data_IF_145619187729
#
_entry.id   IF_145619187729
#
_cell.length_a   1.000
_cell.length_b   1.000
_cell.length_c   1.000
_cell.angle_alpha   90.00
_cell.angle_beta   90.00
_cell.angle_gamma   90.00
#
_symmetry.space_group_name_H-M   'P 1'
#
loop_
_entity.id
_entity.type
_entity.pdbx_description
1 polymer ?
#
# COMPACT_ATOMS: atom_id res chain seq x y z
N UNK A 1 -0.61 63.60 41.36
CA UNK A 1 -0.01 63.41 42.67
C UNK A 1 1.44 62.94 42.83
N UNK A 2 2.07 63.55 42.89
CA UNK A 2 3.61 62.77 43.43
C UNK A 2 3.58 61.48 44.20
N UNK A 3 4.71 60.55 44.20
CA UNK A 3 4.74 59.50 45.16
C UNK A 3 4.95 59.78 46.55
N UNK A 4 5.63 60.94 46.64
CA UNK A 4 5.53 61.17 48.07
C UNK A 4 4.28 61.65 48.85
N UNK A 5 2.74 62.65 47.58
CA UNK A 5 1.85 62.54 48.08
C UNK A 5 0.68 61.16 48.45
N UNK A 6 1.40 60.17 47.52
CA UNK A 6 0.41 59.03 47.78
C UNK A 6 0.93 57.98 49.14
N UNK A 7 2.35 58.27 49.36
CA UNK A 7 3.16 57.68 50.59
C UNK A 7 2.94 58.62 51.55
N UNK A 8 2.51 59.60 51.70
CA UNK A 8 1.70 60.42 52.62
C UNK A 8 0.53 59.88 53.19
N UNK A 9 -0.61 60.23 52.10
CA UNK A 9 -1.68 59.95 52.34
C UNK A 9 -1.94 58.22 52.32
N UNK A 10 -1.03 57.54 52.23
CA UNK A 10 -0.98 55.77 53.34
C UNK A 10 -0.73 55.78 54.34
N UNK A 11 0.03 56.68 54.69
CA UNK A 11 0.84 57.21 56.14
C UNK A 11 0.23 57.21 57.28
N UNK A 12 -0.68 58.47 57.02
CA UNK A 12 -2.12 59.24 57.31
C UNK A 12 -3.39 58.27 57.24
N UNK A 13 -3.40 57.00 56.69
CA UNK A 13 -5.19 56.35 56.76
C UNK A 13 -4.44 54.89 56.60
N UNK A 14 -3.20 54.69 57.51
CA UNK A 14 -3.33 53.22 57.36
C UNK A 14 -3.91 52.29 58.10
N UNK A 15 -4.40 52.70 59.39
CA UNK A 15 -5.70 52.25 59.77
C UNK A 15 -6.67 51.54 59.08
N UNK A 16 -6.88 52.34 58.36
CA UNK A 16 -7.94 52.24 57.17
C UNK A 16 -7.81 51.15 56.27
N UNK A 17 -6.68 51.59 55.96
CA UNK A 17 -5.76 50.71 54.31
C UNK A 17 -5.50 48.96 54.93
N UNK A 18 -4.88 49.09 56.52
CA UNK A 18 -4.63 47.61 57.04
C UNK A 18 -6.06 47.04 57.16
N UNK A 19 -6.97 47.81 57.82
CA UNK A 19 -8.47 46.93 58.26
C UNK A 19 -9.09 46.42 56.84
N UNK A 20 -9.41 47.47 55.76
CA UNK A 20 -9.67 46.74 54.37
C UNK A 20 -8.88 45.86 53.77
N UNK A 21 -7.23 45.46 53.83
CA UNK A 21 -6.88 44.53 53.87
C UNK A 21 -6.61 43.11 54.68
N UNK A 22 -6.74 43.77 55.79
CA UNK A 22 -7.41 42.39 57.04
C UNK A 22 -8.53 41.79 56.10
N UNK A 23 -9.67 42.62 56.30
CA UNK A 23 -11.04 42.35 55.82
C UNK A 23 -11.22 41.43 54.27
N UNK A 24 -10.34 42.08 53.75
CA UNK A 24 -10.26 41.24 52.04
C UNK A 24 -9.48 40.11 52.32
N UNK A 25 -8.44 40.14 53.14
CA UNK A 25 -7.66 38.77 53.18
C UNK A 25 -8.58 37.48 54.16
N UNK A 26 -9.69 38.30 55.14
CA UNK A 26 -10.40 37.29 55.87
C UNK A 26 -11.85 36.98 55.12
N UNK A 27 -12.18 37.56 53.65
CA UNK A 27 -13.14 37.55 53.14
C UNK A 27 -12.47 36.01 51.70
N UNK A 28 -11.65 36.55 51.23
CA UNK A 28 -10.90 35.53 50.64
C UNK A 28 -10.62 33.95 51.16
N UNK A 29 -10.52 34.13 52.55
CA UNK A 29 -9.75 32.58 53.54
C UNK A 29 -11.10 32.26 53.73
N UNK A 30 -12.40 33.05 54.14
CA UNK A 30 -13.99 32.15 54.38
C UNK A 30 -14.25 31.70 52.88
N UNK A 31 -14.13 32.61 51.90
CA UNK A 31 -14.55 31.81 50.43
C UNK A 31 -13.60 30.28 50.23
N UNK A 32 -12.75 30.65 50.29
CA UNK A 32 -11.79 29.45 50.17
C UNK A 32 -12.03 27.94 51.12
N UNK A 33 -12.90 28.44 51.89
CA UNK A 33 -13.77 27.07 53.09
C UNK A 33 -14.85 27.07 52.44
N UNK A 34 -15.44 27.88 51.90
CA UNK A 34 -16.78 27.25 51.19
C UNK A 34 -16.46 26.82 49.73
N UNK A 35 -15.62 26.54 49.06
CA UNK A 35 -15.19 25.91 47.58
C UNK A 35 -14.69 24.53 48.11
N UNK A 36 -15.41 23.34 47.97
CA UNK A 36 -15.35 21.92 48.25
C UNK A 36 -13.61 21.34 47.84
N UNK A 37 -13.47 20.73 48.50
CA UNK A 37 -11.49 20.22 47.76
C UNK A 37 -11.68 19.30 46.68
N UNK A 38 -11.07 19.58 45.72
CA UNK A 38 -10.94 18.94 44.78
C UNK A 38 -9.72 17.63 44.47
N UNK A 39 -9.46 16.92 44.24
CA UNK A 39 -8.50 15.79 44.10
C UNK A 39 -8.25 15.34 42.81
N UNK A 40 -7.47 15.33 42.36
CA UNK A 40 -6.80 15.29 41.13
C UNK A 40 -6.07 13.58 40.94
N UNK A 41 -6.78 12.48 40.31
CA UNK A 41 -5.73 11.60 40.10
C UNK A 41 -5.02 11.60 39.22
N UNK A 42 -4.00 11.22 38.54
CA UNK A 42 -3.40 10.34 37.43
C UNK A 42 -2.86 9.16 37.24
N UNK A 43 -3.69 8.68 35.68
CA UNK A 43 -2.74 7.49 35.49
C UNK A 43 -2.01 8.07 34.12
N UNK A 44 -1.42 7.12 33.84
CA UNK A 44 -0.42 7.14 32.61
C UNK A 44 -0.02 5.94 31.70
N UNK A 45 -0.44 6.05 30.42
CA UNK A 45 -0.77 5.22 29.36
C UNK A 45 0.55 5.42 28.32
N UNK A 46 1.09 3.64 27.83
CA UNK A 46 2.14 4.08 26.78
C UNK A 46 1.63 4.00 25.39
N UNK A 47 2.24 4.76 24.23
CA UNK A 47 1.88 3.99 23.01
C UNK A 47 2.81 3.97 22.13
N UNK A 48 2.68 2.54 21.99
CA UNK A 48 4.07 1.71 21.12
C UNK A 48 3.56 2.14 19.61
N UNK A 49 4.15 3.46 19.32
CA UNK A 49 4.06 4.28 17.79
C UNK A 49 5.10 3.01 16.20
N UNK A 50 5.56 2.39 17.08
CA UNK A 50 6.81 1.50 16.34
C UNK A 50 6.18 0.66 16.06
N UNK A 51 5.03 -0.23 16.54
CA UNK A 51 4.67 -1.55 16.12
C UNK A 51 4.77 -1.25 14.52
N UNK A 52 5.46 -1.77 13.10
CA UNK A 52 5.10 -1.64 12.19
C UNK A 52 4.08 -2.93 11.64
N UNK A 53 2.53 -2.51 12.32
CA UNK A 53 2.19 -3.46 11.57
C UNK A 53 1.70 -2.82 9.58
N UNK A 54 2.01 -3.64 8.70
CA UNK A 54 2.00 -2.85 7.61
C UNK A 54 0.67 -2.78 7.03
N UNK A 55 -0.21 -3.03 7.46
CA UNK A 55 -1.88 -2.84 7.03
C UNK A 55 -2.76 -1.61 7.97
N UNK A 56 -2.06 -1.47 9.19
CA UNK A 56 -2.42 -0.34 9.74
C UNK A 56 -1.58 0.82 9.97
N UNK A 57 -0.08 0.89 8.74
CA UNK A 57 0.26 1.98 8.26
C UNK A 57 -0.37 2.49 6.90
N UNK A 58 -1.11 1.93 6.37
CA UNK A 58 -2.00 1.89 5.36
C UNK A 58 -3.44 2.58 5.53
N UNK A 59 -3.92 2.41 6.49
CA UNK A 59 -5.69 2.22 6.71
C UNK A 59 -5.40 3.41 7.81
N UNK A 60 -4.92 3.71 8.37
CA UNK A 60 -4.39 4.33 9.94
C UNK A 60 -2.66 4.97 9.79
N UNK A 61 -3.13 6.23 8.96
CA UNK A 61 -1.54 6.81 9.57
C UNK A 61 -1.48 7.49 11.07
N UNK A 62 0.03 6.58 11.32
CA UNK A 62 0.21 6.86 12.58
C UNK A 62 -0.42 7.69 13.46
N UNK A 63 -1.79 7.75 14.08
CA UNK A 63 -2.11 9.21 14.48
C UNK A 63 -1.59 9.74 15.49
N UNK A 64 -1.34 10.86 15.39
CA UNK A 64 -0.66 12.04 16.07
C UNK A 64 -1.13 11.81 17.54
N UNK A 65 -0.16 12.35 18.39
CA UNK A 65 -0.76 12.21 19.58
C UNK A 65 -1.82 12.94 20.11
N UNK A 66 -2.31 14.05 19.62
CA UNK A 66 -3.54 14.69 19.25
C UNK A 66 -5.31 13.61 18.97
N UNK A 67 -4.44 12.82 18.18
CA UNK A 67 -5.65 11.78 17.82
C UNK A 67 -6.17 10.71 18.88
N UNK A 68 -4.71 10.38 19.34
CA UNK A 68 -5.05 9.53 20.95
C UNK A 68 -5.86 10.53 22.02
N UNK A 69 -5.41 11.64 22.29
CA UNK A 69 -6.30 12.27 23.28
C UNK A 69 -7.63 12.42 23.13
N UNK A 70 -8.01 12.37 21.80
CA UNK A 70 -9.59 12.64 21.12
C UNK A 70 -9.92 11.41 21.63
N UNK A 71 -9.44 10.50 21.23
CA UNK A 71 -9.64 8.85 21.70
C UNK A 71 -10.12 9.07 22.90
N UNK A 72 -9.23 9.36 24.08
CA UNK A 72 -9.45 9.02 25.17
C UNK A 72 -10.44 9.78 25.76
N UNK A 73 -10.61 11.07 24.85
CA UNK A 73 -12.03 12.37 25.46
C UNK A 73 -13.09 11.33 24.80
N UNK A 74 -12.97 10.70 23.79
CA UNK A 74 -14.42 10.34 22.86
C UNK A 74 -15.76 9.88 24.32
N UNK A 75 -16.87 10.15 23.69
CA UNK A 75 -17.75 9.71 23.76
C UNK A 75 -17.60 7.90 24.44
N UNK A 76 -17.05 7.34 23.24
CA UNK A 76 -17.24 5.88 23.30
C UNK A 76 -16.19 5.45 24.17
N UNK A 77 -15.38 6.20 24.84
CA UNK A 77 -14.34 5.69 25.85
C UNK A 77 -14.90 6.35 27.42
N UNK A 78 -15.64 7.41 27.55
CA UNK A 78 -16.60 7.82 28.44
C UNK A 78 -17.38 6.94 28.82
N UNK A 79 -18.36 6.60 27.89
CA UNK A 79 -19.53 5.18 27.78
C UNK A 79 -18.95 3.89 28.39
N UNK A 80 -17.80 3.41 28.07
CA UNK A 80 -17.23 2.57 28.55
C UNK A 80 -16.87 2.57 30.46
N UNK A 81 -16.52 3.84 30.71
CA UNK A 81 -15.90 4.34 32.29
C UNK A 81 -17.46 3.97 32.72
N UNK A 82 -17.91 4.50 32.17
CA UNK A 82 -20.02 4.43 32.63
C UNK A 82 -20.01 2.82 33.12
N UNK A 83 -19.77 1.92 32.75
CA UNK A 83 -20.07 0.53 32.11
C UNK A 83 -18.96 0.24 33.37
N UNK A 84 -17.86 0.62 33.19
CA UNK A 84 -16.75 -0.37 34.02
C UNK A 84 -16.98 0.22 35.69
N UNK A 85 -17.43 0.94 36.05
CA UNK A 85 -17.48 1.77 37.13
C UNK A 85 -19.10 1.51 37.48
N UNK A 86 -19.80 0.91 36.85
CA UNK A 86 -21.16 0.40 37.39
C UNK A 86 -22.37 1.70 37.83
N UNK A 87 -21.68 2.98 37.05
CA UNK A 87 -22.25 4.35 37.13
C UNK A 87 -23.87 4.38 36.82
N UNK A 88 -24.14 3.74 35.72
CA UNK A 88 -25.70 3.11 35.26
C UNK A 88 -26.58 2.24 36.64
N UNK A 89 -25.83 1.63 36.76
CA UNK A 89 -26.75 1.00 37.99
C UNK A 89 -26.81 1.89 39.31
N UNK A 90 -26.33 2.80 40.00
CA UNK A 90 -26.52 3.74 40.76
C UNK A 90 -27.57 4.04 41.26
N UNK A 91 -28.51 4.14 42.06
CA UNK A 91 -29.79 4.90 42.38
C UNK A 91 -29.60 6.15 42.36
N UNK A 92 -28.72 6.63 43.27
CA UNK A 92 -29.01 8.49 43.74
C UNK A 92 -28.28 8.95 42.31
N UNK A 93 -27.70 8.24 41.51
CA UNK A 93 -26.99 8.67 39.96
C UNK A 93 -28.59 9.13 39.25
N UNK A 94 -29.53 7.42 38.98
CA UNK A 94 -30.54 7.44 38.17
C UNK A 94 -31.22 9.02 38.68
N UNK A 95 -31.35 9.42 39.78
CA UNK A 95 -32.43 10.32 40.64
C UNK A 95 -31.50 11.70 40.09
N UNK A 96 -30.55 11.56 40.42
CA UNK A 96 -30.17 13.11 40.05
C UNK A 96 -29.83 13.27 37.89
N UNK A 97 -29.94 12.30 37.12
CA UNK A 97 -30.52 12.13 35.80
C UNK A 97 -32.15 12.80 35.95
N UNK A 98 -32.52 12.20 36.53
CA UNK A 98 -34.31 12.27 36.13
C UNK A 98 -34.12 13.82 36.32
N UNK A 99 -33.68 14.40 37.25
CA UNK A 99 -33.77 15.61 38.23
C UNK A 99 -33.46 16.49 37.24
N UNK A 100 -32.07 16.67 36.64
CA UNK A 100 -31.31 17.37 35.67
C UNK A 100 -32.15 17.38 34.27
N UNK A 101 -32.19 16.51 33.52
CA UNK A 101 -32.77 16.07 32.82
C UNK A 101 -34.09 15.66 32.15
N UNK A 102 -35.27 15.61 33.62
CA UNK A 102 -37.03 15.36 33.62
C UNK A 102 -36.95 14.22 32.74
N UNK A 103 -35.91 13.06 32.75
CA UNK A 103 -35.46 11.66 32.12
C UNK A 103 -36.37 11.63 30.77
N UNK A 104 -35.26 12.78 30.30
CA UNK A 104 -34.96 12.59 28.41
C UNK A 104 -33.82 12.37 28.31
N UNK A 105 -33.23 11.56 27.26
CA UNK A 105 -32.28 11.23 26.93
C UNK A 105 -31.83 10.07 27.32
N UNK A 106 -30.54 9.56 26.80
CA UNK A 106 -29.74 8.30 27.56
C UNK A 106 -29.24 8.62 28.84
N UNK A 107 -28.90 7.96 30.12
CA UNK A 107 -28.11 7.73 31.18
C UNK A 107 -26.69 7.76 30.95
N UNK A 108 -26.28 6.90 29.95
CA UNK A 108 -25.68 6.20 30.00
C UNK A 108 -24.59 7.08 28.98
N UNK A 109 -25.43 8.19 28.17
CA UNK A 109 -24.55 9.47 27.26
C UNK A 109 -24.51 10.82 28.22
N UNK A 110 -25.41 11.17 28.99
CA UNK A 110 -25.69 11.91 30.39
C UNK A 110 -24.14 11.84 30.99
N UNK A 111 -23.85 10.82 31.24
CA UNK A 111 -22.86 10.74 32.57
C UNK A 111 -21.76 10.16 31.45
N UNK A 112 -21.76 10.05 30.44
CA UNK A 112 -20.50 10.02 29.58
C UNK A 112 -19.74 11.87 29.70
N UNK A 113 -20.67 12.27 29.63
CA UNK A 113 -20.53 13.89 29.51
C UNK A 113 -19.85 14.67 30.79
N UNK A 114 -20.94 14.26 31.53
CA UNK A 114 -20.29 14.83 33.24
C UNK A 114 -19.09 14.12 33.18
N UNK A 115 -18.76 12.90 33.23
CA UNK A 115 -17.29 12.60 33.11
C UNK A 115 -16.08 13.43 32.22
N UNK A 116 -16.30 13.54 31.27
CA UNK A 116 -15.54 13.92 30.24
C UNK A 116 -15.41 15.34 30.70
N UNK A 117 -16.08 16.51 31.18
CA UNK A 117 -15.82 17.19 31.86
C UNK A 117 -14.92 17.65 32.58
N UNK A 118 -14.67 16.49 33.47
CA UNK A 118 -13.91 16.54 34.72
C UNK A 118 -12.37 15.85 34.29
N UNK A 119 -12.26 15.78 33.30
CA UNK A 119 -11.51 14.34 32.75
C UNK A 119 -10.20 15.46 31.84
N UNK A 120 -8.93 15.44 32.19
CA UNK A 120 -7.90 15.78 31.81
C UNK A 120 -6.95 15.56 31.08
N UNK A 121 -6.55 15.27 29.85
CA UNK A 121 -5.67 14.30 29.32
C UNK A 121 -4.32 15.10 29.07
N UNK A 122 -3.25 14.52 29.74
CA UNK A 122 -2.11 15.63 29.50
C UNK A 122 -1.32 15.05 28.06
N UNK A 123 -0.57 15.76 27.01
CA UNK A 123 -0.18 15.47 26.27
C UNK A 123 1.52 15.01 26.62
N UNK A 124 2.13 14.17 25.73
CA UNK A 124 3.61 14.04 26.33
C UNK A 124 4.32 14.43 26.20
N UNK A 125 6.06 15.06 26.85
CA UNK A 125 6.68 15.64 26.53
C UNK A 125 7.73 15.32 25.40
N UNK A 126 8.72 16.16 24.89
CA UNK A 126 8.90 16.20 23.96
C UNK A 126 9.70 14.99 23.91
N UNK A 127 9.92 14.04 22.76
CA UNK A 127 10.41 12.52 22.39
C UNK A 127 9.89 11.56 23.39
N UNK A 128 8.58 11.68 24.18
CA UNK A 128 8.32 10.86 25.08
C UNK A 128 6.66 10.12 24.52
N UNK A 129 6.47 8.65 24.44
CA UNK A 129 4.91 8.39 24.04
C UNK A 129 4.26 8.00 25.20
N UNK A 130 4.68 8.62 26.30
CA UNK A 130 3.70 8.42 27.52
C UNK A 130 2.51 9.66 27.57
N UNK A 131 1.45 9.21 27.89
CA UNK A 131 0.21 10.37 27.74
C UNK A 131 -0.30 10.10 29.64
N UNK A 132 -1.03 11.18 30.22
CA UNK A 132 -1.30 11.16 31.31
C UNK A 132 -3.15 11.09 31.38
N UNK A 133 -3.53 10.65 31.79
CA UNK A 133 -4.67 10.55 32.24
C UNK A 133 -5.16 11.19 33.79
N UNK A 134 -5.70 12.75 33.86
CA UNK A 134 -6.39 13.02 35.17
C UNK A 134 -7.76 13.34 34.83
N UNK A 135 -7.87 12.99 36.38
CA UNK A 135 -9.58 12.95 36.58
C UNK A 135 -9.21 13.62 37.68
N UNK A 136 -10.11 14.52 37.84
CA UNK A 136 -10.70 15.23 39.60
C UNK A 136 -11.74 15.09 39.93
N UNK A 137 -11.79 15.17 41.09
CA UNK A 137 -13.52 14.24 41.58
C UNK A 137 -12.83 15.58 43.06
N UNK A 138 -14.19 15.26 43.72
CA UNK A 138 -14.46 15.65 45.24
C UNK A 138 -13.85 14.30 46.57
N UNK A 139 -14.03 13.06 46.15
CA UNK A 139 -13.49 12.02 46.50
C UNK A 139 -12.35 11.04 45.78
N UNK A 140 -11.24 11.36 46.76
CA UNK A 140 -9.95 10.81 46.20
C UNK A 140 -9.67 9.46 45.58
N UNK A 141 -10.61 8.50 46.46
CA UNK A 141 -10.91 7.14 46.03
C UNK A 141 -11.89 7.36 44.58
N UNK A 142 -12.80 8.02 44.31
CA UNK A 142 -13.59 7.85 43.10
C UNK A 142 -12.59 8.21 41.74
N UNK A 143 -11.71 9.47 42.55
CA UNK A 143 -10.90 9.99 41.55
C UNK A 143 -9.76 9.18 40.38
N UNK A 144 -9.12 8.27 41.32
CA UNK A 144 -8.33 6.83 41.54
C UNK A 144 -8.76 6.22 40.58
N UNK A 145 -9.90 5.94 41.00
CA UNK A 145 -11.23 4.76 40.18
C UNK A 145 -11.29 5.48 38.96
N UNK A 146 -11.97 6.21 38.40
CA UNK A 146 -11.82 6.90 37.02
C UNK A 146 -11.00 7.35 36.25
N UNK A 147 -9.66 7.84 36.93
CA UNK A 147 -8.77 7.93 36.08
C UNK A 147 -8.15 6.43 35.56
N UNK A 148 -8.24 5.63 36.49
CA UNK A 148 -7.68 4.07 35.71
C UNK A 148 -9.01 3.56 35.10
N UNK A 149 -9.97 3.55 35.32
CA UNK A 149 -11.41 3.37 34.30
C UNK A 149 -10.79 3.94 32.92
N UNK A 150 -10.52 5.36 33.02
CA UNK A 150 -10.30 5.71 31.66
C UNK A 150 -9.03 5.22 30.52
N UNK A 151 -8.31 4.74 31.46
CA UNK A 151 -6.95 4.15 31.12
C UNK A 151 -7.11 2.62 30.46
N UNK A 152 -8.22 2.29 31.15
CA UNK A 152 -8.28 0.99 30.62
C UNK A 152 -9.82 0.78 29.39
N UNK A 153 -10.23 1.68 29.75
CA UNK A 153 -11.38 1.88 28.43
C UNK A 153 -10.61 2.66 27.58
N UNK A 154 -9.52 3.27 27.54
CA UNK A 154 -9.31 4.10 25.94
C UNK A 154 -8.38 2.73 25.89
N UNK A 155 -7.97 1.59 26.16
CA UNK A 155 -7.08 0.19 26.13
C UNK A 155 -7.93 -0.93 25.02
N UNK A 156 -9.37 -1.26 25.95
CA UNK A 156 -10.37 -1.83 25.40
C UNK A 156 -10.45 -0.81 24.11
N UNK A 157 -10.59 0.54 23.97
CA UNK A 157 -11.63 1.19 22.89
C UNK A 157 -10.45 1.21 21.58
N UNK A 158 -9.08 1.06 21.72
CA UNK A 158 -7.93 0.46 21.14
C UNK A 158 -8.08 -0.53 20.38
N UNK A 159 -8.22 -1.58 21.29
CA UNK A 159 -8.42 -3.11 20.71
C UNK A 159 -9.52 -2.89 19.69
N UNK A 160 -10.86 -2.31 20.15
CA UNK A 160 -11.67 -2.71 19.28
C UNK A 160 -11.87 -1.94 18.19
N UNK A 161 -11.20 -0.16 18.04
CA UNK A 161 -10.97 0.29 16.95
C UNK A 161 -10.26 -0.93 15.55
N UNK A 162 -9.02 -1.12 16.19
CA UNK A 162 -8.60 -2.23 15.24
C UNK A 162 -9.35 -3.49 15.06
N UNK A 163 -9.56 -4.22 16.22
CA UNK A 163 -10.49 -5.99 15.78
C UNK A 163 -11.11 -5.44 14.62
N UNK A 164 -12.16 -4.32 14.80
CA UNK A 164 -13.62 -4.51 14.13
C UNK A 164 -13.06 -4.59 12.79
N UNK A 165 -12.45 -3.43 12.42
CA UNK A 165 -11.95 -3.45 10.65
C UNK A 165 -11.56 -4.84 9.82
N UNK A 166 -10.80 -4.94 11.20
CA UNK A 166 -9.98 -6.41 10.58
C UNK A 166 -10.95 -7.75 10.50
N UNK A 167 -11.83 -7.80 11.43
CA UNK A 167 -13.29 -8.51 11.08
C UNK A 167 -13.92 -8.32 10.21
N UNK A 168 -14.30 -7.01 9.78
CA UNK A 168 -14.78 -6.91 7.95
C UNK A 168 -14.25 -7.39 7.23
N UNK A 169 -12.61 -6.87 7.05
CA UNK A 169 -11.97 -7.22 5.93
C UNK A 169 -11.23 -8.71 5.88
N UNK A 170 -11.66 -9.46 7.12
CA UNK A 170 -11.40 -10.62 7.33
C UNK A 170 -12.32 -11.57 6.42
N UNK A 171 -13.55 -11.15 6.84
CA UNK A 171 -14.92 -11.34 6.06
C UNK A 171 -14.93 -11.59 4.54
N UNK A 172 -14.61 -9.95 4.05
CA UNK A 172 -14.82 -9.38 2.88
C UNK A 172 -13.31 -10.41 1.47
N UNK A 173 -12.15 -10.74 2.75
CA UNK A 173 -11.39 -12.04 1.76
C UNK A 173 -11.72 -12.75 1.97
N UNK A 174 -12.45 -13.47 2.96
CA UNK A 174 -12.76 -15.00 2.83
C UNK A 174 -13.77 -14.82 1.62
N UNK A 175 -14.73 -14.34 1.44
CA UNK A 175 -15.57 -14.27 -0.06
C UNK A 175 -14.87 -14.04 -1.04
N UNK A 176 -14.19 -13.20 -0.75
CA UNK A 176 -12.75 -12.54 -2.19
C UNK A 176 -12.27 -14.20 -2.78
N UNK A 177 -11.86 -15.01 -1.36
CA UNK A 177 -11.17 -16.04 -1.72
C UNK A 177 -11.75 -17.49 -1.85
N UNK A 178 -13.15 -16.99 -1.89
CA UNK A 178 -13.81 -18.54 -2.31
C UNK A 178 -14.38 -18.23 -3.47
N UNK A 179 -14.45 -16.76 -4.36
CA UNK A 179 -14.93 -16.52 -5.74
C UNK A 179 -13.48 -16.84 -6.52
N UNK A 180 -11.92 -16.29 -6.36
CA UNK A 180 -10.61 -16.43 -6.48
C UNK A 180 -10.67 -18.30 -6.92
N UNK A 181 -10.64 -18.70 -6.20
CA UNK A 181 -10.80 -20.08 -5.46
C UNK A 181 -11.31 -20.97 -7.09
N UNK A 182 -13.12 -20.44 -6.77
CA UNK A 182 -13.51 -20.57 -8.22
C UNK A 182 -13.31 -20.63 -9.73
N UNK A 183 -12.82 -19.57 -9.50
CA UNK A 183 -12.15 -18.81 -11.13
C UNK A 183 -10.45 -19.81 -11.40
N UNK A 184 -10.01 -19.97 -10.24
CA UNK A 184 -8.99 -21.22 -10.08
C UNK A 184 -9.14 -22.52 -10.83
N UNK A 185 -10.12 -23.31 -9.94
CA UNK A 185 -10.96 -24.72 -10.46
C UNK A 185 -11.39 -24.68 -11.86
N UNK A 186 -11.91 -23.40 -12.23
CA UNK A 186 -12.82 -23.51 -13.91
C UNK A 186 -11.56 -22.99 -14.64
N UNK A 187 -10.01 -22.83 -14.66
CA UNK A 187 -8.78 -22.38 -15.33
C UNK A 187 -8.31 -23.61 -15.52
N UNK A 188 -8.37 -24.37 -14.78
CA UNK A 188 -7.63 -25.41 -14.21
C UNK A 188 -8.59 -26.69 -14.96
N UNK A 189 -10.02 -26.42 -15.20
CA UNK A 189 -10.55 -27.10 -15.82
C UNK A 189 -11.02 -27.35 -17.06
N UNK A 190 -10.64 -25.59 -17.78
CA UNK A 190 -10.38 -25.56 -18.88
C UNK A 190 -9.12 -26.06 -19.74
N UNK A 191 -8.49 -25.83 -19.22
CA UNK A 191 -6.97 -26.76 -19.62
C UNK A 191 -7.04 -27.68 -19.44
N UNK A 192 -7.43 -28.95 -18.41
CA UNK A 192 -7.64 -30.27 -18.05
C UNK A 192 -8.05 -30.82 -19.70
N UNK A 193 -9.93 -29.86 -19.81
CA UNK A 193 -10.36 -30.75 -20.73
C UNK A 193 -9.71 -29.77 -21.81
N UNK A 194 -9.37 -29.22 -22.41
CA UNK A 194 -8.39 -28.52 -23.70
C UNK A 194 -7.31 -30.11 -23.53
N UNK A 195 -6.63 -30.11 -22.41
CA UNK A 195 -5.88 -31.58 -22.75
C UNK A 195 -6.50 -32.86 -23.05
N UNK A 196 -7.83 -33.09 -22.57
CA UNK A 196 -7.77 -34.18 -23.09
C UNK A 196 -8.49 -34.32 -24.58
N UNK A 197 -9.56 -33.50 -25.00
CA UNK A 197 -10.07 -32.95 -25.82
C UNK A 197 -8.68 -33.22 -27.09
N UNK A 198 -7.25 -32.25 -27.21
CA UNK A 198 -6.21 -32.56 -28.09
C UNK A 198 -5.36 -34.11 -27.78
N UNK A 199 -5.75 -34.78 -26.97
CA UNK A 199 -4.54 -35.65 -26.72
C UNK A 199 -3.47 -35.65 -26.33
N UNK A 200 -3.17 -34.51 -25.77
CA UNK A 200 -1.65 -33.88 -25.01
C UNK A 200 -1.41 -34.64 -23.81
N UNK A 201 -0.82 -35.69 -24.17
CA UNK A 201 -0.15 -36.46 -22.77
C UNK A 201 1.64 -36.13 -22.26
N UNK A 202 2.27 -35.66 -23.52
CA UNK A 202 3.60 -35.21 -23.42
C UNK A 202 4.18 -34.39 -24.22
N UNK A 203 4.73 -32.98 -23.41
CA UNK A 203 3.81 -32.03 -23.98
C UNK A 203 5.53 -31.04 -25.20
N UNK A 204 6.51 -31.82 -25.38
CA UNK A 204 7.85 -31.80 -26.71
C UNK A 204 8.45 -32.60 -27.32
N UNK A 205 8.12 -33.74 -26.93
CA UNK A 205 8.67 -34.82 -27.96
C UNK A 205 7.81 -35.22 -28.95
N UNK A 206 6.45 -34.78 -29.61
CA UNK A 206 5.79 -35.01 -30.73
C UNK A 206 5.93 -33.68 -31.41
N UNK A 207 6.18 -32.51 -31.28
CA UNK A 207 6.74 -31.11 -32.17
C UNK A 207 7.84 -31.39 -32.60
N UNK A 208 8.96 -31.88 -32.18
CA UNK A 208 10.17 -31.92 -32.13
C UNK A 208 10.29 -33.42 -33.16
N UNK A 209 9.91 -34.36 -32.94
CA UNK A 209 9.96 -35.29 -33.88
C UNK A 209 9.26 -34.89 -35.08
N UNK A 210 8.03 -34.31 -35.41
CA UNK A 210 7.57 -33.69 -36.51
C UNK A 210 7.99 -33.06 -37.35
N UNK A 211 8.98 -32.32 -36.31
CA UNK A 211 9.64 -30.75 -37.28
C UNK A 211 10.97 -32.01 -37.67
N UNK A 212 11.27 -32.99 -37.00
CA UNK A 212 12.72 -33.81 -37.35
C UNK A 212 12.38 -34.71 -38.66
N UNK A 213 10.85 -34.98 -38.83
CA UNK A 213 10.10 -35.98 -40.15
C UNK A 213 9.58 -34.62 -41.36
N UNK A 214 9.51 -33.48 -41.06
CA UNK A 214 9.53 -32.34 -41.79
C UNK A 214 11.11 -32.17 -42.34
N UNK A 215 12.38 -32.19 -42.14
CA UNK A 215 13.45 -32.16 -42.37
C UNK A 215 14.00 -32.93 -43.02
N UNK A 216 13.51 -34.39 -42.82
CA UNK A 216 13.59 -35.35 -43.20
C UNK A 216 13.21 -35.30 -45.13
N UNK A 217 12.07 -35.48 -44.92
CA UNK A 217 11.17 -34.85 -46.10
C UNK A 217 11.50 -33.78 -46.99
N UNK A 218 12.09 -32.60 -46.28
CA UNK A 218 12.84 -31.60 -47.17
C UNK A 218 14.41 -32.14 -47.85
N UNK A 219 15.32 -33.12 -47.08
CA UNK A 219 16.05 -33.36 -47.68
C UNK A 219 16.12 -34.37 -48.75
N UNK A 220 15.10 -35.64 -48.69
CA UNK A 220 14.92 -36.17 -49.70
C UNK A 220 13.72 -35.65 -50.90
N UNK A 221 13.64 -34.60 -50.27
CA UNK A 221 12.54 -33.73 -52.14
C UNK A 221 14.08 -32.81 -52.64
N UNK A 222 15.21 -32.33 -51.92
CA UNK A 222 16.51 -32.05 -52.63
C UNK A 222 16.99 -33.34 -53.54
N UNK A 223 17.36 -34.50 -52.47
CA UNK A 223 17.90 -35.22 -53.81
C UNK A 223 17.17 -35.77 -54.71
N UNK A 224 15.47 -35.85 -54.65
CA UNK A 224 14.83 -36.29 -55.66
C UNK A 224 15.30 -35.07 -56.94
N UNK A 225 15.29 -33.72 -56.08
CA UNK A 225 15.58 -32.57 -57.15
C UNK A 225 16.53 -32.70 -57.63
N UNK A 226 17.64 -32.93 -57.10
CA UNK A 226 18.86 -32.76 -57.79
C UNK A 226 18.96 -34.46 -59.03
N UNK A 227 18.39 -35.50 -58.44
CA UNK A 227 18.27 -36.45 -59.61
C UNK A 227 17.47 -36.18 -60.72
N UNK A 228 16.45 -35.68 -60.85
CA UNK A 228 15.83 -35.03 -61.68
C UNK A 228 16.68 -34.13 -62.59
N UNK A 229 17.19 -33.35 -62.18
CA UNK A 229 18.27 -31.76 -62.80
C UNK A 229 18.86 -33.15 -63.50
N UNK A 230 19.49 -33.73 -63.16
CA UNK A 230 20.62 -34.50 -64.07
C UNK A 230 19.99 -35.63 -65.03
N UNK A 231 18.52 -36.09 -64.78
CA UNK A 231 17.92 -36.54 -65.75
C UNK A 231 17.51 -35.98 -66.60
N UNK A 232 16.69 -34.43 -66.37
CA UNK A 232 16.58 -33.66 -67.44
C UNK A 232 17.51 -32.94 -68.21
N UNK A 233 19.18 -32.65 -67.92
CA UNK A 233 20.20 -32.56 -68.16
C UNK A 233 20.27 -33.64 -69.28
N UNK A 234 20.59 -34.79 -68.96
CA UNK A 234 20.46 -35.67 -70.26
C UNK A 234 19.70 -36.32 -70.79
N UNK A 235 18.39 -35.80 -70.89
CA UNK A 235 17.49 -35.94 -71.60
C UNK A 235 17.49 -34.93 -72.18
N UNK A 236 17.94 -33.49 -72.35
CA UNK A 236 18.66 -32.58 -73.29
C UNK A 236 19.32 -32.82 -74.07
N UNK A 237 20.28 -33.25 -73.75
CA UNK A 237 21.42 -33.51 -74.11
C UNK A 237 21.50 -34.73 -75.09
N UNK A 238 20.30 -35.52 -75.04
CA UNK A 238 19.81 -36.79 -75.70
C UNK A 238 20.13 -36.34 -77.54
N UNK A 239 21.50 -36.26 -77.73
CA UNK A 239 22.15 -36.48 -78.55
C UNK A 239 23.05 -37.10 -79.12
N UNK A 240 23.77 -37.94 -79.94
CA UNK A 240 24.90 -38.72 -80.18
C UNK A 240 26.13 -38.82 -79.60
N UNK A 241 25.87 -37.71 -78.77
CA UNK A 241 26.87 -37.84 -77.34
C UNK A 241 27.01 -38.03 -76.03
N UNK A 242 26.05 -38.55 -75.55
CA UNK A 242 26.05 -38.77 -74.34
C UNK A 242 26.31 -40.42 -74.00
N UNK A 243 27.73 -40.45 -72.93
CA UNK A 243 28.65 -41.22 -72.54
C UNK A 243 27.35 -42.56 -72.61
N UNK A 244 26.36 -42.50 -72.08
CA UNK A 244 26.05 -44.05 -71.95
C UNK A 244 25.39 -44.54 -73.41
N UNK A 245 24.94 -43.13 -74.18
CA UNK A 245 24.59 -44.21 -75.50
C UNK A 245 25.87 -44.65 -76.20
N UNK A 246 26.64 -43.55 -76.01
CA UNK A 246 28.48 -43.95 -76.34
C UNK A 246 28.66 -45.02 -76.06
N UNK A 247 28.33 -45.81 -75.04
CA UNK A 247 28.63 -46.52 -73.92
C UNK A 247 28.22 -48.33 -74.67
N UNK A 248 26.49 -48.24 -74.41
CA UNK A 248 26.17 -48.96 -75.34
C UNK A 248 26.73 -49.86 -76.19
N UNK A 249 26.65 -51.22 -75.89
CA UNK A 249 27.49 -51.84 -76.99
C UNK A 249 26.69 -52.61 -78.18
N UNK A 250 25.37 -51.96 -78.48
CA UNK A 250 24.31 -52.21 -79.46
C UNK A 250 24.75 -51.31 -80.68
N UNK A 251 24.90 -49.84 -79.86
CA UNK A 251 24.78 -48.79 -80.70
C UNK A 251 26.53 -48.72 -81.03
N UNK A 252 27.39 -49.15 -80.41
CA UNK A 252 28.31 -49.10 -81.12
C UNK A 252 29.00 -50.06 -82.15
N UNK A 253 28.01 -51.17 -82.10
CA UNK A 253 27.53 -52.04 -82.95
C UNK A 253 27.52 -51.69 -84.53
N UNK A 254 26.22 -51.20 -83.88
CA UNK A 254 25.45 -50.70 -85.48
C UNK A 254 26.46 -49.56 -86.03
N UNK A 255 27.12 -48.72 -85.13
CA UNK A 255 27.66 -47.61 -85.85
C UNK A 255 28.81 -47.69 -86.64
N UNK A 256 29.64 -48.98 -86.23
CA UNK A 256 30.37 -49.71 -86.73
C UNK A 256 29.98 -50.46 -87.61
N UNK A 257 29.14 -50.58 -87.54
CA UNK A 257 28.39 -51.34 -89.30
C UNK A 257 27.93 -50.22 -90.15
N UNK A 258 27.46 -49.39 -89.61
CA UNK A 258 26.83 -48.17 -90.78
C UNK A 258 28.20 -47.26 -90.87
N UNK A 259 29.47 -47.74 -90.22
CA UNK A 259 30.68 -46.88 -90.83
C UNK A 259 31.42 -47.87 -91.59
N UNK A 260 30.82 -48.58 -91.69
CA UNK A 260 31.76 -49.79 -92.57
C UNK A 260 30.79 -50.10 -93.92
N UNK A 261 29.60 -50.14 -93.55
CA UNK A 261 28.62 -50.43 -94.89
C UNK A 261 28.60 -48.78 -96.04
N UNK A 262 28.88 -47.52 -95.25
CA UNK A 262 29.07 -46.37 -95.57
C UNK A 262 30.59 -46.22 -96.73
N UNK A 263 31.63 -46.69 -96.14
CA UNK A 263 32.68 -46.85 -96.78
C UNK A 263 32.99 -48.04 -97.76
N UNK A 264 32.08 -49.13 -97.99
CA UNK A 264 31.99 -50.18 -98.82
C UNK A 264 30.87 -49.04 -99.85
N UNK A 265 29.55 -48.71 -99.47
CA UNK A 265 28.64 -47.67 -100.50
C UNK A 265 29.59 -46.65 -101.32
N UNK A 266 30.53 -46.12 -100.41
CA UNK A 266 31.55 -44.89 -101.11
C UNK A 266 32.80 -45.62 -102.03
N UNK A 267 33.26 -46.40 -102.01
CA UNK A 267 34.23 -47.67 -102.76
C UNK A 267 33.02 -47.68 -103.58
N UNK A 268 31.81 -48.81 -104.00
CA UNK A 268 31.05 -48.79 -104.94
C UNK A 268 30.35 -47.78 -105.54
N UNK A 269 30.36 -46.20 -105.04
CA UNK A 269 29.90 -45.50 -106.04
C UNK A 269 31.20 -44.83 -106.74
N UNK A 270 32.55 -45.12 -106.94
CA UNK A 270 33.05 -44.72 -107.48
C UNK A 270 33.21 -45.59 -108.94
N UNK A 271 32.64 -47.09 -108.50
CA UNK A 271 32.72 -47.70 -109.95
C UNK A 271 31.69 -48.03 -110.78
N UNK A 272 30.12 -47.84 -110.02
CA UNK A 272 29.18 -48.24 -109.86
C UNK A 272 28.00 -47.32 -110.38
N UNK A 273 26.97 -46.60 -111.41
CA UNK A 273 26.60 -45.92 -111.43
C UNK A 273 25.01 -45.91 -110.45
N UNK A 274 24.58 -44.53 -110.21
CA UNK A 274 23.90 -44.52 -108.89
C UNK A 274 22.59 -45.88 -109.49
N UNK A 275 21.96 -46.15 -110.50
CA UNK A 275 20.84 -47.10 -110.98
C UNK A 275 21.04 -48.39 -111.01
N UNK A 276 22.68 -48.62 -110.55
CA UNK A 276 22.51 -50.20 -110.27
C UNK A 276 22.38 -50.96 -109.61
N UNK A 277 21.95 -52.48 -110.05
CA UNK A 277 20.92 -53.16 -108.93
C UNK A 277 21.69 -53.53 -107.31
N UNK A 278 23.32 -53.44 -107.56
CA UNK A 278 24.01 -53.91 -106.82
C UNK A 278 24.08 -52.29 -105.03
N UNK A 279 24.67 -51.51 -106.15
CA UNK A 279 24.49 -50.23 -105.30
C UNK A 279 23.14 -49.36 -104.64
N UNK A 280 21.91 -49.83 -105.37
CA UNK A 280 20.72 -49.77 -104.32
C UNK A 280 20.43 -50.66 -103.47
N UNK A 281 20.58 -51.89 -103.67
CA UNK A 281 20.56 -52.73 -102.61
C UNK A 281 22.16 -52.65 -101.15
N UNK A 282 22.76 -51.94 -101.53
CA UNK A 282 23.88 -51.69 -100.33
C UNK A 282 23.30 -50.18 -99.97
N UNK A 283 22.52 -49.70 -100.57
CA UNK A 283 22.26 -48.05 -100.01
C UNK A 283 20.65 -48.45 -99.12
N UNK A 284 20.41 -49.34 -99.53
CA UNK A 284 19.09 -49.74 -98.79
C UNK A 284 19.58 -50.60 -97.56
N UNK A 285 20.43 -51.13 -97.37
CA UNK A 285 20.81 -51.84 -95.68
C UNK A 285 21.89 -50.52 -95.47
N UNK A 286 22.33 -49.76 -96.08
CA UNK A 286 22.85 -48.58 -95.06
C UNK A 286 21.74 -48.18 -94.38
N UNK A 287 20.84 -47.68 -95.22
CA UNK A 287 19.33 -47.39 -94.64
C UNK A 287 18.45 -47.92 -93.42
N UNK A 288 18.44 -49.00 -93.69
CA UNK A 288 17.86 -50.18 -92.69
C UNK A 288 18.92 -50.03 -91.44
N UNK A 289 20.08 -50.04 -91.75
CA UNK A 289 21.21 -50.24 -90.60
C UNK A 289 21.08 -48.55 -89.75
N UNK A 290 21.03 -47.44 -90.63
CA UNK A 290 20.83 -46.35 -89.61
C UNK A 290 19.78 -46.21 -89.40
N UNK A 291 18.28 -46.26 -89.65
CA UNK A 291 17.26 -46.44 -89.08
C UNK A 291 17.42 -47.28 -87.48
N UNK A 292 18.13 -48.27 -87.54
CA UNK A 292 18.16 -49.46 -86.55
C UNK A 292 19.27 -48.81 -85.14
N UNK A 293 19.98 -48.25 -85.71
CA UNK A 293 20.94 -46.97 -85.59
C UNK A 293 20.52 -45.89 -84.24
N UNK A 294 19.15 -45.21 -85.28
CA UNK A 294 18.45 -44.17 -84.46
C UNK A 294 17.70 -44.86 -83.82
N UNK A 295 17.01 -46.30 -83.98
CA UNK A 295 15.53 -46.76 -82.83
C UNK A 295 16.51 -47.14 -81.56
N UNK A 296 17.75 -47.57 -81.65
CA UNK A 296 18.72 -47.67 -80.39
C UNK A 296 18.44 -46.71 -79.42
N UNK A 297 19.26 -46.13 -80.61
CA UNK A 297 19.72 -44.63 -79.57
C UNK A 297 18.91 -43.85 -79.21
N UNK A 298 17.34 -43.57 -79.59
CA UNK A 298 15.91 -43.24 -79.33
C UNK A 298 15.19 -44.29 -78.06
N UNK A 299 15.59 -45.48 -78.24
CA UNK A 299 15.46 -46.26 -76.82
C UNK A 299 16.02 -46.18 -75.60
N UNK A 300 17.38 -46.24 -76.05
CA UNK A 300 18.50 -45.65 -74.45
C UNK A 300 18.57 -44.47 -74.32
N UNK A 301 17.73 -43.33 -74.91
CA UNK A 301 17.18 -42.23 -74.79
C UNK A 301 15.96 -41.52 -73.34
N UNK A 302 14.97 -42.71 -74.74
CA UNK A 302 13.77 -42.91 -73.57
C UNK A 302 13.58 -43.34 -72.34
N UNK A 303 14.78 -44.08 -71.65
CA UNK A 303 15.00 -44.84 -70.83
C UNK A 303 15.50 -43.26 -69.63
N UNK A 304 15.82 -42.35 -70.30
CA UNK A 304 16.17 -41.15 -69.54
C UNK A 304 14.69 -39.81 -69.32
N UNK A 305 13.89 -40.56 -70.17
CA UNK A 305 12.50 -39.45 -70.23
C UNK A 305 11.51 -39.96 -69.34
N UNK A 306 11.69 -41.67 -69.01
CA UNK A 306 10.89 -42.21 -68.43
C UNK A 306 11.67 -42.04 -67.03
N UNK A 307 12.89 -42.51 -66.73
CA UNK A 307 13.38 -41.65 -65.35
C UNK A 307 12.91 -40.34 -64.81
N UNK A 308 13.11 -39.27 -65.72
CA UNK A 308 12.62 -38.17 -65.69
C UNK A 308 11.12 -37.64 -64.88
N UNK A 309 10.03 -38.78 -65.40
CA UNK A 309 9.14 -38.63 -65.21
C UNK A 309 8.62 -39.51 -64.16
N UNK A 310 9.03 -40.51 -63.68
CA UNK A 310 9.47 -40.91 -62.16
C UNK A 310 9.82 -40.10 -61.11
N UNK A 311 11.41 -39.54 -61.27
CA UNK A 311 11.66 -38.57 -60.40
C UNK A 311 10.12 -37.17 -60.21
N UNK A 312 9.93 -36.90 -61.35
CA UNK A 312 8.65 -35.78 -60.95
C UNK A 312 7.63 -36.48 -60.29
N UNK A 313 7.06 -37.49 -60.23
CA UNK A 313 5.79 -38.22 -59.88
C UNK A 313 5.97 -38.23 -58.10
N UNK A 314 7.63 -38.63 -57.91
CA UNK A 314 7.97 -38.64 -56.49
C UNK A 314 8.49 -37.30 -55.62
N UNK A 315 8.76 -36.35 -56.99
CA UNK A 315 8.76 -34.79 -56.10
C UNK A 315 7.78 -34.38 -56.23
N UNK A 316 6.06 -34.41 -56.96
CA UNK A 316 5.12 -34.10 -56.21
C UNK A 316 4.37 -35.07 -55.30
N UNK A 317 4.37 -36.60 -55.45
CA UNK A 317 4.38 -36.88 -54.01
C UNK A 317 4.82 -36.32 -52.57
N UNK A 318 6.59 -36.38 -52.83
CA UNK A 318 7.01 -35.47 -51.49
C UNK A 318 6.81 -33.88 -50.90
N UNK A 319 6.26 -33.37 -52.34
CA UNK A 319 5.88 -31.83 -51.98
C UNK A 319 4.82 -31.87 -51.18
N UNK A 320 3.37 -32.54 -52.08
CA UNK A 320 2.28 -32.80 -51.05
C UNK A 320 1.87 -33.04 -49.91
N UNK A 321 3.76 -33.99 -49.26
CA UNK A 321 3.54 -34.82 -48.07
C UNK A 321 4.47 -33.80 -47.11
N UNK A 322 5.24 -32.65 -47.97
CA UNK A 322 5.51 -31.64 -46.81
C UNK A 322 4.39 -30.51 -46.95
N UNK A 323 3.56 -30.58 -47.67
CA UNK A 323 2.57 -29.71 -47.53
C UNK A 323 1.69 -29.98 -46.36
N UNK A 324 1.34 -31.02 -46.16
CA UNK A 324 0.25 -32.11 -45.35
C UNK A 324 1.47 -32.06 -43.94
N UNK A 325 2.42 -32.29 -43.80
CA UNK A 325 3.41 -32.03 -42.73
C UNK A 325 3.34 -30.61 -41.95
N UNK A 326 3.66 -29.75 -43.07
CA UNK A 326 3.41 -28.11 -42.48
C UNK A 326 2.15 -27.82 -42.18
N UNK A 327 1.13 -28.38 -42.61
CA UNK A 327 -0.40 -28.25 -41.81
C UNK A 327 0.30 -28.74 -40.66
N UNK A 328 0.15 -30.04 -40.34
CA UNK A 328 0.38 -30.76 -38.65
C UNK A 328 1.15 -29.77 -38.17
N UNK A 329 2.06 -29.03 -38.60
CA UNK A 329 2.89 -28.80 -37.81
C UNK A 329 2.43 -27.38 -37.33
N UNK A 330 1.60 -26.51 -38.02
CA UNK A 330 1.07 -25.37 -37.94
C UNK A 330 -0.32 -25.53 -36.66
N UNK A 331 -0.73 -26.64 -36.61
CA UNK A 331 -1.79 -27.16 -35.85
C UNK A 331 -1.38 -27.33 -34.52
N UNK A 332 -0.20 -28.44 -34.11
CA UNK A 332 0.42 -28.60 -33.34
C UNK A 332 0.79 -27.53 -32.99
N UNK A 333 1.14 -26.01 -33.19
CA UNK A 333 1.62 -24.86 -32.84
C UNK A 333 0.26 -24.42 -32.29
N UNK A 334 -0.62 -24.23 -32.98
CA UNK A 334 -2.05 -23.53 -32.22
C UNK A 334 -2.35 -24.23 -31.18
N UNK A 335 -1.77 -25.51 -30.87
CA UNK A 335 -2.77 -26.41 -30.12
C UNK A 335 -1.62 -26.00 -28.77
N UNK A 336 0.01 -25.91 -28.99
CA UNK A 336 0.94 -25.10 -28.23
C UNK A 336 0.49 -24.01 -27.60
N UNK A 337 0.33 -22.83 -28.60
CA UNK A 337 0.47 -21.83 -27.91
C UNK A 337 -0.96 -21.36 -27.06
N UNK A 338 -2.31 -22.29 -27.80
CA UNK A 338 -3.16 -22.17 -26.65
C UNK A 338 -3.52 -22.77 -25.42
N UNK A 339 -2.86 -23.98 -25.75
CA UNK A 339 -2.06 -24.64 -23.84
C UNK A 339 -1.46 -23.73 -23.10
N UNK A 340 -0.42 -23.02 -23.52
CA UNK A 340 0.32 -21.57 -23.30
C UNK A 340 -0.23 -20.83 -22.50
N UNK A 341 -1.79 -20.28 -23.21
CA UNK A 341 -2.43 -19.64 -22.76
C UNK A 341 -3.34 -19.64 -21.58
N UNK A 342 -3.78 -20.85 -21.85
CA UNK A 342 -4.59 -21.53 -20.85
C UNK A 342 -3.77 -21.67 -19.26
N UNK A 343 -2.74 -22.34 -19.64
CA UNK A 343 -1.76 -22.39 -18.34
C UNK A 343 -1.49 -21.12 -17.84
N UNK A 344 -1.01 -19.91 -18.60
CA UNK A 344 -0.77 -18.83 -17.44
C UNK A 344 -2.44 -18.11 -16.58
N UNK A 345 -3.19 -18.62 -17.47
CA UNK A 345 -4.79 -18.18 -16.59
C UNK A 345 -4.79 -18.86 -15.54
N UNK A 346 -4.30 -20.15 -15.50
CA UNK A 346 -4.38 -21.12 -14.37
C UNK A 346 -3.01 -20.60 -13.49
N UNK A 347 -1.84 -20.01 -14.17
CA UNK A 347 -0.83 -19.12 -13.11
C UNK A 347 -1.70 -17.98 -12.53
N UNK A 348 -2.09 -17.22 -13.25
CA UNK A 348 -3.02 -16.11 -13.28
C UNK A 348 -3.90 -15.71 -11.91
N UNK A 349 -4.48 -17.20 -12.09
CA UNK A 349 -5.92 -17.37 -11.36
C UNK A 349 -4.86 -17.64 -10.24
N UNK A 350 -4.02 -18.91 -10.05
CA UNK A 350 -2.95 -19.45 -8.85
C UNK A 350 -2.54 -18.41 -7.64
N UNK A 351 -2.50 -16.90 -8.38
CA UNK A 351 -1.74 -15.86 -7.84
C UNK A 351 -2.06 -15.18 -7.48
N UNK A 352 -3.54 -15.31 -7.97
CA UNK A 352 -4.24 -14.08 -7.32
C UNK A 352 -4.98 -15.10 -6.30
N UNK A 353 -5.33 -15.89 -6.51
CA UNK A 353 -6.44 -16.99 -5.06
C UNK A 353 -4.91 -16.74 -3.98
N UNK A 354 -3.34 -16.76 -4.03
CA UNK A 354 -2.98 -17.17 -2.98
C UNK A 354 -2.53 -15.64 -2.57
N UNK A 355 -2.56 -14.62 -2.97
CA UNK A 355 -2.68 -13.35 -2.72
C UNK A 355 -3.63 -12.92 -1.79
N UNK A 356 -5.01 -13.43 -2.19
CA UNK A 356 -5.79 -12.94 -1.45
C UNK A 356 -6.13 -14.27 -0.16
N UNK A 357 -5.49 -14.97 -0.08
CA UNK A 357 -5.28 -16.52 1.25
C UNK A 357 -4.68 -16.05 1.85
N UNK A 358 -3.07 -15.36 1.39
CA UNK A 358 -2.76 -15.08 2.01
C UNK A 358 -2.92 -13.18 3.42
N UNK A 359 -3.92 -12.41 2.72
CA UNK A 359 -4.57 -11.80 3.20
C UNK A 359 -5.73 -12.33 4.35
N UNK A 360 -6.44 -12.74 3.53
CA UNK A 360 -7.21 -13.35 4.42
C UNK A 360 -6.76 -14.28 5.78
N UNK A 361 -5.63 -14.74 5.92
CA UNK A 361 -4.93 -15.71 6.95
C UNK A 361 -4.47 -14.29 7.83
N UNK A 362 -3.58 -13.80 7.50
CA UNK A 362 -3.15 -12.20 8.16
C UNK A 362 -4.47 -11.63 8.67
N UNK A 363 -5.18 -11.23 8.30
CA UNK A 363 -6.61 -10.01 8.71
C UNK A 363 -6.96 -10.87 9.61
N UNK A 364 -7.49 -12.68 9.46
CA UNK A 364 -8.22 -12.59 10.81
C UNK A 364 -7.02 -13.17 11.82
N UNK A 365 -6.36 -13.39 11.68
CA UNK A 365 -5.03 -12.94 12.85
C UNK A 365 -5.36 -12.28 13.75
N UNK A 366 -4.89 -10.72 13.10
CA UNK A 366 -5.17 -9.36 13.03
C UNK A 366 -6.66 -9.15 14.18
N UNK A 367 -7.77 -10.17 13.27
CA UNK A 367 -9.33 -9.68 13.93
C UNK A 367 -9.23 -10.41 15.55
N UNK A 368 -8.39 -11.75 15.60
CA UNK A 368 -8.45 -12.73 16.93
C UNK A 368 -7.19 -11.80 18.14
N UNK A 369 -6.59 -10.83 17.26
CA UNK A 369 -5.66 -10.39 18.12
C UNK A 369 -6.19 -9.37 19.57
N UNK A 370 -5.71 -9.92 20.54
CA UNK A 370 -5.96 -9.24 21.66
C UNK A 370 -5.11 -8.20 22.65
N UNK A 371 -3.96 -8.08 21.58
CA UNK A 371 -2.84 -7.30 21.72
C UNK A 371 -3.23 -6.13 21.20
N UNK A 372 -2.77 -4.60 21.95
CA UNK A 372 -2.32 -3.44 21.45
C UNK A 372 -1.57 -2.55 21.54
N UNK A 373 -1.40 -2.00 20.65
CA UNK A 373 0.30 -1.06 21.25
C UNK A 373 0.04 -0.12 22.11
N UNK A 374 -1.19 0.05 22.72
CA UNK A 374 -1.12 0.97 24.28
C UNK A 374 -1.36 -0.22 25.54
N UNK A 375 -0.32 0.16 26.54
CA UNK A 375 -0.53 -0.45 27.83
C UNK A 375 -0.14 0.87 28.93
N UNK A 376 -1.03 0.72 30.19
CA UNK A 376 -1.37 1.04 31.10
C UNK A 376 0.54 1.00 32.11
N UNK A 377 1.29 2.24 31.80
CA UNK A 377 2.16 2.14 32.41
C UNK A 377 2.29 2.16 34.13
N UNK A 378 1.51 3.46 34.71
CA UNK A 378 1.03 3.32 36.21
C UNK A 378 -0.36 3.35 36.15
N UNK A 379 -0.97 3.09 37.58
CA UNK A 379 -2.25 3.38 37.77
C UNK A 379 -1.98 4.56 38.71
N UNK A 380 -3.18 4.91 38.65
CA UNK A 380 -3.49 5.71 39.28
C UNK A 380 -3.92 5.54 41.06
N UNK A 381 -3.22 6.76 42.15
CA UNK A 381 -3.40 6.05 43.54
C UNK A 381 -4.46 7.40 43.42
N UNK A 382 -4.85 7.01 45.44
CA UNK A 382 -5.60 7.78 45.35
C UNK A 382 -4.80 9.49 46.52
N UNK A 383 -5.10 10.73 45.85
CA UNK A 383 -4.14 11.41 46.43
C UNK A 383 -4.70 11.61 47.78
N UNK A 384 -3.05 12.20 48.70
CA UNK A 384 -3.52 12.58 49.93
C UNK A 384 -3.46 13.97 50.19
N UNK A 385 -3.64 14.76 49.14
CA UNK A 385 -3.65 15.75 49.21
C UNK A 385 -4.45 16.54 48.22
N UNK A 386 -5.67 17.45 48.33
CA UNK A 386 -5.89 18.30 47.44
C UNK A 386 -5.31 19.30 46.40
N UNK A 387 -6.10 18.97 45.65
CA UNK A 387 -5.52 19.63 44.36
C UNK A 387 -5.82 21.64 43.95
N UNK A 388 -7.37 21.41 44.55
CA UNK A 388 -8.24 22.73 44.64
C UNK A 388 -8.96 23.00 46.03
N UNK A 389 -9.06 24.14 46.32
CA UNK A 389 -8.22 25.35 45.80
C UNK A 389 -6.89 25.01 46.53
N UNK A 390 -5.92 25.82 45.47
CA UNK A 390 -4.41 26.23 45.32
C UNK A 390 -4.21 27.06 46.80
N UNK A 391 -4.12 27.24 48.33
CA UNK A 391 -3.90 28.09 48.92
C UNK A 391 -2.94 29.10 48.73
N UNK A 392 -1.84 28.68 48.13
CA UNK A 392 -0.90 29.76 47.56
C UNK A 392 -1.38 30.93 46.36
N UNK A 393 -2.07 30.35 45.34
CA UNK A 393 -3.04 31.01 44.62
C UNK A 393 -4.06 31.83 44.96
N UNK A 394 -5.10 31.62 45.64
CA UNK A 394 -5.74 31.98 46.35
C UNK A 394 -4.85 33.24 47.71
N UNK A 395 -4.09 32.99 48.43
CA UNK A 395 -3.55 33.97 48.82
C UNK A 395 -2.33 34.84 48.21
N UNK A 396 -2.39 34.60 47.05
CA UNK A 396 -1.27 35.73 46.27
C UNK A 396 -2.29 36.56 45.71
N UNK A 397 -3.49 36.13 45.22
CA UNK A 397 -4.71 37.28 44.92
C UNK A 397 -5.44 37.71 45.88
N UNK A 398 -5.57 37.20 47.03
CA UNK A 398 -6.04 38.06 48.56
C UNK A 398 -4.99 39.27 48.58
N UNK A 399 -3.64 38.95 48.39
CA UNK A 399 -2.90 39.97 49.00
C UNK A 399 -2.99 41.19 48.01
N UNK A 400 -3.18 40.35 46.33
CA UNK A 400 -2.85 41.53 45.16
C UNK A 400 -4.19 42.77 45.13
N UNK A 401 -5.31 41.66 45.00
CA UNK A 401 -7.10 42.81 45.25
C UNK A 401 -6.94 43.60 46.61
N UNK A 402 -6.33 42.68 47.82
CA UNK A 402 -6.41 43.84 48.74
C UNK A 402 -5.60 44.92 49.33
N UNK A 403 -4.11 44.28 48.56
CA UNK A 403 -3.64 45.97 48.30
C UNK A 403 -3.94 47.06 47.59
N UNK A 404 -4.69 46.79 46.49
CA UNK A 404 -5.30 47.17 45.27
C UNK A 404 -6.73 48.15 46.29
N UNK A 405 -7.58 47.77 46.34
CA UNK A 405 -8.50 48.16 47.58
C UNK A 405 -8.00 48.89 48.50
N UNK A 406 -7.10 48.85 49.78
CA UNK A 406 -6.45 49.25 50.40
C UNK A 406 -5.91 50.92 49.95
N UNK A 407 -5.19 50.79 48.97
CA UNK A 407 -4.31 52.15 48.70
C UNK A 407 -5.46 52.70 47.95
N UNK A 408 -6.50 52.31 46.67
CA UNK A 408 -7.68 52.93 46.35
C UNK A 408 -8.63 53.32 47.65
N UNK A 409 -9.00 52.91 48.70
CA UNK A 409 -9.99 53.48 49.62
C UNK A 409 -9.06 54.81 50.21
N UNK A 410 -7.71 54.19 50.26
CA UNK A 410 -6.60 55.36 51.35
C UNK A 410 -6.89 56.44 50.36
N UNK A 411 -6.83 56.62 48.78
CA UNK A 411 -6.55 57.59 48.11
C UNK A 411 -8.09 58.11 47.84
N UNK A 412 -8.83 57.32 47.94
CA UNK A 412 -10.55 57.86 47.49
C UNK A 412 -10.71 58.60 48.88
N UNK A 413 -10.60 58.18 49.73
CA UNK A 413 -10.76 59.27 51.32
C UNK A 413 -10.43 60.12 51.51
N UNK A 414 -8.86 60.50 50.77
CA UNK A 414 -7.96 61.51 50.67
C UNK A 414 -8.61 62.60 49.75
N UNK A 415 -8.66 61.92 48.29
CA UNK A 415 -9.43 63.23 47.60
C UNK A 415 -10.32 63.45 48.20
N UNK A 416 -11.37 62.66 49.15
CA UNK A 416 -12.98 63.39 49.54
C UNK A 416 -12.47 63.98 50.93
N UNK A 417 -11.45 63.72 51.86
CA UNK A 417 -11.47 64.81 53.10
C UNK A 417 -9.84 65.67 52.64
N UNK A 418 -9.40 66.93 51.98
CA UNK A 418 -9.07 67.49 51.53
C UNK A 418 -8.39 68.46 52.52
N UNK A 419 -7.34 67.61 53.64
CA UNK A 419 -6.46 68.46 54.28
C UNK A 419 -5.37 68.74 54.22
N UNK A 420 -4.65 70.01 53.62
CA UNK A 420 -3.06 70.17 53.88
C UNK A 420 -2.30 69.60 54.36
N UNK A 421 -0.92 69.48 54.11
CA UNK A 421 -0.43 68.47 54.26
C UNK A 421 1.16 68.72 53.74
N UNK A 422 0.98 68.90 52.76
CA UNK A 422 2.89 69.07 52.35
C UNK A 422 2.37 70.43 51.74
N UNK A 423 3.71 71.45 51.83
CA UNK A 423 4.34 72.45 51.50
C UNK A 423 3.72 73.02 49.94
N UNK A 424 3.80 71.66 49.39
CA UNK A 424 3.39 71.93 47.86
C UNK A 424 1.63 72.30 47.95
N UNK A 425 1.02 71.97 48.82
CA UNK A 425 -0.84 71.70 48.96
C UNK A 425 -0.99 73.07 49.11
N UNK A 426 0.21 74.02 49.98
CA UNK A 426 -0.14 75.16 50.49
C UNK A 426 -0.14 75.92 49.14
N UNK A 427 1.26 75.35 48.53
CA UNK A 427 1.67 76.51 47.77
C UNK A 427 0.16 76.41 46.25
N UNK A 428 0.03 75.47 45.95
CA UNK A 428 -0.77 75.08 44.77
C UNK A 428 -2.12 75.41 45.13
N UNK A 429 -3.13 76.05 46.75
CA UNK A 429 -4.18 75.91 46.89
C UNK A 429 -4.18 77.76 46.83
N UNK A 430 -3.33 78.20 47.45
CA UNK A 430 -3.14 79.71 48.34
C UNK A 430 -2.56 80.25 46.87
N UNK A 431 -1.84 79.62 46.22
CA UNK A 431 -1.26 80.27 45.40
C UNK A 431 0.05 81.64 45.97
N UNK A 432 0.19 81.41 47.41
CA UNK A 432 1.43 82.21 47.64
C UNK A 432 2.44 81.32 47.99
N UNK A 433 3.75 82.05 47.89
CA UNK A 433 5.16 81.12 48.16
C UNK A 433 4.95 80.60 49.63
N UNK A 434 5.47 79.83 50.04
CA UNK A 434 5.87 79.17 51.52
C UNK A 434 7.07 79.61 52.00
N UNK A 435 7.40 80.84 52.79
CA UNK A 435 8.49 80.87 53.18
C UNK A 435 8.89 80.40 54.18
N UNK A 436 8.11 79.26 55.03
CA UNK A 436 9.46 78.56 55.85
C UNK A 436 8.43 77.67 56.59
N UNK A 437 8.89 76.48 56.75
CA UNK A 437 8.75 75.01 57.80
C UNK A 437 9.18 75.25 58.94
N UNK A 438 8.11 75.72 59.85
CA UNK A 438 8.05 75.10 61.28
C UNK A 438 7.88 73.77 61.93
N UNK A 439 8.97 72.72 61.65
CA UNK A 439 9.12 71.20 62.22
C UNK A 439 8.50 71.48 63.86
N UNK A 440 7.41 70.86 64.02
CA UNK A 440 6.97 70.85 65.69
C UNK A 440 7.68 69.82 65.96
N UNK A 441 7.90 70.51 67.21
CA UNK A 441 8.96 69.45 68.24
C UNK A 441 8.18 68.47 69.21
N UNK A 442 7.94 67.57 69.17
CA UNK A 442 7.23 66.42 69.88
C UNK A 442 7.42 66.43 71.70
N UNK A 443 6.23 67.02 72.06
CA UNK A 443 5.84 67.42 72.91
C UNK A 443 7.17 66.76 74.42
N UNK A 444 7.12 65.17 73.85
CA UNK A 444 8.14 64.16 75.05
C UNK A 444 9.56 64.88 75.10
N UNK A 445 10.16 65.93 73.73
CA UNK A 445 11.81 66.34 73.78
C UNK A 445 11.66 67.53 74.03
N UNK A 446 10.67 68.21 74.35
CA UNK A 446 10.69 69.51 75.36
C UNK A 446 10.21 69.53 76.37
N UNK A 447 10.41 68.51 77.06
CA UNK A 447 9.86 68.05 78.64
C UNK A 447 11.82 67.76 78.95
N UNK A 448 12.52 67.35 78.00
CA UNK A 448 13.68 67.09 78.84
C UNK A 448 14.78 68.32 77.92
N UNK A 449 14.56 69.42 77.63
CA UNK A 449 15.20 70.74 77.89
C UNK A 449 15.02 71.27 78.59
N UNK A 450 13.91 71.46 79.35
CA UNK A 450 13.53 72.08 80.13
C UNK A 450 13.96 71.73 81.77
N UNK A 451 14.59 70.57 81.96
CA UNK A 451 14.43 70.51 82.95
C UNK A 451 16.15 70.15 82.87
N UNK A 452 17.71 70.66 82.95
CA UNK A 452 18.83 70.95 82.89
C UNK A 452 18.67 72.15 83.96
N UNK A 453 19.23 72.45 84.76
CA UNK A 453 19.90 73.82 85.49
C UNK A 453 20.76 74.34 85.21
#
# INVERSE_FOLDING_TARGET
MNLQQILLALRARWRLALLLFALTLAATYAASLLVPWQYTAASTVVVDIRSRDPISAVLLPAGTMGTQEDIIKSERVARKVVTLLKLDQNEAIKQQWVEATAGQGRLDVWLAELLQKRLNVVPPRRDSNVLGIEYTAVDPGFAAAAANAFAQAYVDATVELKVEPAKQYAQWFDEQGKSMRADLEQAQARLSQFQQDKGIVTKEENYDNEMARLADLMSQLTTVQGQMGDSRNRERSATDNLPEVLSNSVVQHLRGEVARQEAKLKEASLNLGPNHPQYLRMRAELTTLQSKLEGETRHVSGGFSASSAVHAGRERELTAAIEAQKKKLLELRRDRDQQAVLQRDVEAAQNAYSAVSARYTQTSLESQAKQTNVSVLSAAVAPLRPSSPNQLRWGAMAVFFGSLLALGAALGRELLDRRLRSTDDVAGMLQMPVLGVLKAVPVRRARQLAGQP
#
